data_IF_598746410133
#
_entry.id   IF_598746410133
#
_cell.length_a   1.000
_cell.length_b   1.000
_cell.length_c   1.000
_cell.angle_alpha   90.00
_cell.angle_beta   90.00
_cell.angle_gamma   90.00
#
_symmetry.space_group_name_H-M   'P 1'
#
loop_
_entity.id
_entity.type
_entity.pdbx_description
1 polymer ?
#
# COMPACT_ATOMS: atom_id res chain seq x y z
N UNK A 1 9.83 -7.57 19.20
CA UNK A 1 9.08 -6.42 18.16
C UNK A 1 8.57 -5.09 18.50
N UNK A 2 8.59 -6.11 19.97
CA UNK A 2 8.05 -5.25 21.14
C UNK A 2 9.14 -3.88 21.23
N UNK A 3 10.63 -3.88 21.29
CA UNK A 3 11.66 -3.44 21.64
C UNK A 3 12.21 -2.43 20.34
N UNK A 4 11.35 -2.46 19.18
CA UNK A 4 12.07 -1.68 18.05
C UNK A 4 11.44 -0.69 18.24
N UNK A 5 10.16 -0.76 18.87
CA UNK A 5 9.28 0.75 19.06
C UNK A 5 9.94 1.78 19.87
N UNK A 6 10.73 1.37 20.95
CA UNK A 6 11.39 1.94 22.30
C UNK A 6 12.35 3.18 21.25
N UNK A 7 12.60 3.15 20.83
CA UNK A 7 14.13 3.80 20.00
C UNK A 7 13.60 5.07 19.53
N UNK A 8 12.19 5.10 19.29
CA UNK A 8 11.56 6.46 18.32
C UNK A 8 10.76 6.78 19.67
N UNK A 9 11.09 8.07 20.26
CA UNK A 9 10.72 9.45 21.14
C UNK A 9 9.36 9.39 20.59
N UNK A 10 8.26 8.66 21.19
CA UNK A 10 6.62 9.29 21.79
C UNK A 10 6.04 10.54 20.93
N UNK A 11 7.30 11.34 21.84
CA UNK A 11 6.67 12.88 21.07
C UNK A 11 7.09 13.47 19.88
N UNK A 12 7.73 12.61 19.04
CA UNK A 12 7.58 13.04 17.37
C UNK A 12 6.51 12.17 16.65
N UNK A 13 5.37 11.17 17.31
CA UNK A 13 4.58 10.60 17.19
C UNK A 13 3.29 11.55 17.57
N UNK A 14 3.39 12.02 18.35
CA UNK A 14 2.34 13.19 19.14
C UNK A 14 2.18 15.00 18.19
N UNK A 15 3.29 14.85 17.26
CA UNK A 15 2.95 16.13 16.75
C UNK A 15 2.64 15.87 15.67
N UNK A 16 2.15 14.51 14.80
CA UNK A 16 1.08 14.18 14.09
C UNK A 16 -0.11 13.67 14.60
N UNK A 17 -0.80 13.77 14.13
CA UNK A 17 -2.46 13.27 14.75
C UNK A 17 -2.51 11.71 14.71
N UNK A 18 -1.51 11.32 14.71
CA UNK A 18 -1.53 10.05 14.30
C UNK A 18 -2.03 9.07 15.42
N UNK A 19 -3.50 8.49 15.55
CA UNK A 19 -3.20 7.61 16.79
C UNK A 19 -3.03 5.76 16.33
N UNK A 20 -2.14 5.67 16.97
CA UNK A 20 -1.52 4.04 17.08
C UNK A 20 -1.96 3.20 17.75
N UNK A 21 -2.94 2.32 16.99
CA UNK A 21 -3.55 1.37 17.42
C UNK A 21 -2.82 -0.44 17.16
N UNK A 22 -2.50 -0.89 18.30
CA UNK A 22 -1.73 -2.45 17.94
C UNK A 22 -2.84 -3.36 17.67
N UNK A 23 -3.69 -4.23 16.83
CA UNK A 23 -4.09 -5.57 16.62
C UNK A 23 -3.69 -6.44 17.97
N UNK A 24 -5.27 -6.77 18.73
CA UNK A 24 -4.78 -7.92 19.78
C UNK A 24 -4.14 -9.07 18.97
N UNK A 25 -3.13 -9.83 19.88
CA UNK A 25 -2.70 -10.80 19.67
C UNK A 25 -3.88 -11.77 19.23
N UNK A 26 -5.05 -11.80 19.79
CA UNK A 26 -5.95 -13.06 19.63
C UNK A 26 -6.97 -12.14 18.35
N UNK A 27 -6.79 -11.05 17.16
CA UNK A 27 -7.75 -10.80 16.45
C UNK A 27 -6.41 -11.33 14.95
N UNK A 28 -5.97 -12.01 14.84
CA UNK A 28 -5.33 -12.65 13.23
C UNK A 28 -6.29 -12.26 12.15
N UNK A 29 -7.18 -12.54 12.37
CA UNK A 29 -8.02 -11.79 10.95
C UNK A 29 -7.56 -10.15 10.48
N UNK A 30 -6.96 -9.46 11.17
CA UNK A 30 -7.01 -8.03 11.64
C UNK A 30 -6.00 -7.38 10.52
N UNK A 31 -5.07 -8.53 10.71
CA UNK A 31 -4.10 -8.17 9.87
C UNK A 31 -3.78 -8.45 8.24
N UNK A 32 -5.09 -9.11 7.84
CA UNK A 32 -5.06 -10.74 6.50
C UNK A 32 -5.65 -9.37 5.29
N UNK A 33 -5.64 -7.86 5.30
CA UNK A 33 -5.82 -7.48 4.31
C UNK A 33 -4.64 -6.76 3.96
N UNK A 34 -3.83 -6.62 5.20
CA UNK A 34 -2.06 -5.61 4.78
C UNK A 34 -1.33 -6.89 4.61
N UNK A 35 -1.24 -8.13 4.98
CA UNK A 35 -0.72 -9.34 4.44
C UNK A 35 -0.58 -9.47 3.16
N UNK A 36 -2.08 -9.34 2.18
CA UNK A 36 -2.49 -9.57 1.18
C UNK A 36 -1.52 -8.76 0.10
N UNK A 37 -1.59 -7.18 0.83
CA UNK A 37 -1.02 -6.48 0.17
C UNK A 37 0.39 -6.28 0.31
N UNK A 38 1.09 -7.16 1.20
CA UNK A 38 2.56 -6.95 1.31
C UNK A 38 3.05 -8.81 0.25
N UNK A 39 2.11 -9.24 0.43
CA UNK A 39 1.68 -10.48 -0.82
C UNK A 39 2.12 -10.00 -2.24
N UNK A 40 1.34 -9.65 -2.79
CA UNK A 40 1.25 -8.63 -3.79
C UNK A 40 2.15 -8.13 -4.58
N UNK A 41 2.94 -7.24 -3.46
CA UNK A 41 4.22 -6.62 -3.46
C UNK A 41 5.64 -7.66 -3.56
N UNK A 42 4.97 -8.51 -3.02
CA UNK A 42 6.74 -9.31 -2.32
C UNK A 42 6.49 -9.77 -4.30
N UNK A 43 5.23 -10.43 -4.54
CA UNK A 43 5.37 -11.30 -5.78
C UNK A 43 5.84 -10.01 -7.15
N UNK A 44 5.12 -9.15 -7.33
CA UNK A 44 6.01 -8.21 -8.39
C UNK A 44 7.15 -8.08 -7.96
N UNK A 45 7.68 -7.45 -6.39
CA UNK A 45 9.17 -7.72 -6.68
C UNK A 45 10.13 -9.18 -7.45
N UNK A 46 9.15 -10.14 -6.72
CA UNK A 46 10.07 -11.62 -7.06
C UNK A 46 9.86 -11.56 -9.22
N UNK A 47 9.04 -11.05 -9.55
CA UNK A 47 9.09 -10.96 -11.02
C UNK A 47 9.90 -9.89 -11.22
N UNK A 48 9.72 -8.98 -11.35
CA UNK A 48 10.48 -8.04 -11.81
C UNK A 48 12.47 -8.04 -11.60
N UNK A 49 12.75 -8.36 -10.25
CA UNK A 49 13.87 -8.72 -10.02
C UNK A 49 14.38 -9.96 -10.31
N UNK A 50 13.98 -11.34 -9.97
CA UNK A 50 14.67 -12.24 -10.52
C UNK A 50 15.99 -12.95 -9.89
N UNK A 51 16.92 -12.90 -10.18
CA UNK A 51 18.12 -13.10 -9.64
C UNK A 51 19.19 -11.86 -9.69
N UNK A 52 18.71 -10.25 -9.94
CA UNK A 52 19.59 -9.65 -10.06
C UNK A 52 19.52 -9.16 -8.83
N UNK A 53 21.00 -8.35 -8.32
CA UNK A 53 21.13 -7.63 -7.07
C UNK A 53 21.86 -6.36 -7.41
N UNK A 54 20.50 -5.34 -6.90
CA UNK A 54 19.73 -4.08 -6.88
C UNK A 54 20.99 -3.08 -5.93
N UNK A 55 21.87 -2.15 -6.61
CA UNK A 55 21.85 -0.97 -5.21
C UNK A 55 20.58 -0.59 -4.54
N UNK A 56 20.69 0.31 -3.29
CA UNK A 56 19.96 0.53 -2.56
C UNK A 56 19.02 1.64 -3.46
N UNK A 57 19.38 2.45 -4.62
CA UNK A 57 18.70 3.43 -5.43
C UNK A 57 17.88 2.77 -6.40
N UNK A 58 18.48 1.65 -6.85
CA UNK A 58 17.57 0.59 -8.49
C UNK A 58 16.68 0.23 -7.14
N UNK A 59 16.90 -0.06 -6.07
CA UNK A 59 15.82 -1.06 -5.43
C UNK A 59 14.38 0.34 -5.22
N UNK A 60 15.29 1.56 -4.63
CA UNK A 60 14.55 1.98 -4.36
C UNK A 60 13.57 2.81 -5.79
N UNK A 61 13.64 2.96 -6.62
CA UNK A 61 12.94 2.96 -8.12
C UNK A 61 12.22 2.23 -8.33
N UNK A 62 12.45 0.68 -8.21
CA UNK A 62 11.62 -0.46 -8.67
C UNK A 62 10.65 -0.70 -7.83
N UNK A 63 11.07 0.20 -6.17
CA UNK A 63 10.10 0.48 -5.39
C UNK A 63 8.43 0.98 -5.30
N UNK A 64 9.14 2.01 -6.30
CA UNK A 64 8.00 3.68 -6.45
C UNK A 64 7.17 2.74 -7.60
N UNK A 65 8.11 2.33 -8.73
CA UNK A 65 7.44 2.06 -9.83
C UNK A 65 6.08 0.62 -9.65
N UNK A 66 6.94 0.06 -9.25
CA UNK A 66 5.91 -1.17 -8.49
C UNK A 66 4.41 -0.81 -7.49
N UNK A 67 4.40 0.07 -6.42
CA UNK A 67 3.94 0.98 -5.87
C UNK A 67 2.82 1.71 -6.68
N UNK A 68 3.27 2.46 -7.50
CA UNK A 68 2.21 2.79 -9.04
C UNK A 68 1.95 2.00 -9.93
N UNK A 69 1.79 1.05 -10.34
CA UNK A 69 1.45 -0.28 -10.79
C UNK A 69 0.17 -1.36 -9.97
N UNK A 70 0.53 -1.23 -8.66
CA UNK A 70 -0.21 -1.61 -7.54
C UNK A 70 -1.17 -0.58 -7.41
N UNK A 71 -1.38 0.78 -7.70
CA UNK A 71 -2.22 1.98 -7.46
C UNK A 71 -3.03 1.84 -8.32
N UNK A 72 -2.70 1.88 -9.55
CA UNK A 72 -3.17 2.07 -11.09
C UNK A 72 -4.16 0.84 -11.39
N UNK A 73 -3.99 -0.78 -10.19
CA UNK A 73 -4.52 -1.57 -10.66
C UNK A 73 -5.96 -1.64 -10.71
N UNK A 74 -6.88 -2.34 -11.77
CA UNK A 74 -8.27 -1.67 -11.59
C UNK A 74 -8.68 -2.75 -10.79
N UNK A 75 -9.98 -2.54 -10.13
CA UNK A 75 -10.10 -2.98 -8.56
C UNK A 75 -12.04 -3.75 -9.46
N UNK A 76 -12.54 -2.74 -10.45
CA UNK A 76 -13.42 -3.04 -11.09
C UNK A 76 -13.86 -3.76 -12.64
N UNK A 77 -14.14 -4.24 -13.15
CA UNK A 77 -14.46 -4.51 -14.09
C UNK A 77 -14.14 -3.47 -15.14
N UNK A 78 -12.96 -4.19 -16.13
CA UNK A 78 -12.99 -3.12 -17.38
C UNK A 78 -13.93 -3.39 -18.50
N UNK A 79 -14.81 -2.68 -18.58
CA UNK A 79 -16.09 -2.15 -19.35
C UNK A 79 -15.54 -1.91 -20.98
N UNK A 80 -15.71 -2.76 -21.89
CA UNK A 80 -15.32 -2.87 -23.31
C UNK A 80 -16.29 -1.51 -24.22
N UNK A 81 -17.19 -0.58 -23.30
CA UNK A 81 -17.82 0.36 -24.01
C UNK A 81 -17.37 1.72 -23.60
N UNK A 82 -16.95 2.61 -24.58
CA UNK A 82 -16.26 3.90 -24.59
C UNK A 82 -17.12 4.58 -23.51
N UNK A 83 -18.65 4.67 -23.44
CA UNK A 83 -19.29 5.50 -23.00
C UNK A 83 -19.02 4.92 -21.43
N UNK A 84 -18.48 3.82 -20.55
CA UNK A 84 -18.83 3.20 -19.58
C UNK A 84 -17.73 3.93 -18.37
N UNK A 85 -18.33 4.04 -17.14
CA UNK A 85 -17.00 4.64 -16.18
C UNK A 85 -15.93 4.09 -16.28
N UNK A 86 -14.50 4.74 -15.92
CA UNK A 86 -13.00 4.72 -16.14
C UNK A 86 -13.18 3.23 -14.67
N UNK A 87 -12.62 2.41 -14.64
CA UNK A 87 -12.48 1.10 -13.99
C UNK A 87 -11.92 1.89 -12.35
N UNK A 88 -12.23 1.91 -11.34
CA UNK A 88 -12.39 2.02 -10.29
C UNK A 88 -10.71 1.84 -9.40
N UNK A 89 -9.70 2.61 -9.31
CA UNK A 89 -8.50 2.31 -9.14
C UNK A 89 -7.69 2.20 -7.61
N UNK A 90 -7.24 1.87 -6.82
CA UNK A 90 -6.50 2.36 -5.64
C UNK A 90 -5.94 3.87 -5.73
N UNK A 91 -5.75 4.36 -6.38
CA UNK A 91 -5.42 5.80 -6.74
C UNK A 91 -6.15 6.13 -6.51
N UNK A 92 -8.01 6.41 -6.87
CA UNK A 92 -8.60 7.15 -6.80
C UNK A 92 -9.14 7.18 -5.55
N UNK A 93 -9.08 6.47 -4.34
CA UNK A 93 -9.00 6.73 -2.88
C UNK A 93 -7.94 7.29 -1.88
N UNK A 94 -6.69 7.04 -3.17
CA UNK A 94 -5.69 7.78 -2.53
C UNK A 94 -5.51 9.34 -2.46
N UNK A 95 -6.36 9.67 -3.68
CA UNK A 95 -5.83 11.34 -4.39
C UNK A 95 -7.28 11.69 -4.23
N UNK A 96 -8.45 10.88 -4.27
CA UNK A 96 -9.75 11.51 -3.76
C UNK A 96 -10.42 11.73 -2.15
N UNK A 97 -9.76 12.45 -1.90
CA UNK A 97 -10.95 12.57 -0.46
C UNK A 97 -11.87 14.10 -0.71
N UNK A 98 -12.08 14.24 -1.62
CA UNK A 98 -13.51 15.53 -1.89
C UNK A 98 -14.16 14.81 -3.32
N UNK A 99 -14.68 13.60 -3.04
CA UNK A 99 -16.36 13.40 -3.32
C UNK A 99 -17.68 14.29 -1.94
N UNK A 100 -17.49 15.13 -2.28
CA UNK A 100 -18.58 16.28 -1.57
C UNK A 100 -19.83 15.61 -2.48
N UNK A 101 -21.18 14.94 -1.27
CA UNK A 101 -22.09 15.08 -1.45
C UNK A 101 -23.03 16.00 -2.95
N UNK A 102 -23.46 15.92 -4.20
CA UNK A 102 -24.24 16.89 -4.51
C UNK A 102 -25.46 15.89 -4.33
#
# INVERSE_FOLDING_TARGET
MRDLLHGKSTAKIQEELVMWQIDSDRAPWCGGYWERLVKSMKNALRKVLGKALLRSWELHTVLCELEAQINDRPLTLLSEDPHDCVPLTPAHFLIRREWHLS
#
